data_IF_569645990470
#
_entry.id   IF_569645990470
#
_cell.length_a   1.000
_cell.length_b   1.000
_cell.length_c   1.000
_cell.angle_alpha   90.00
_cell.angle_beta   90.00
_cell.angle_gamma   90.00
#
_symmetry.space_group_name_H-M   'P 1'
#
loop_
_entity.id
_entity.type
_entity.pdbx_description
1 polymer ?
#
# COMPACT_ATOMS: atom_id res chain seq x y z
N UNK A 1 -7.44 -6.69 41.04
CA UNK A 1 -8.21 -6.88 40.17
C UNK A 1 -8.48 -6.12 39.36
N UNK A 2 -8.48 -6.56 37.63
CA UNK A 2 -9.16 -5.84 36.94
C UNK A 2 -7.98 -5.91 35.34
N UNK A 3 -8.54 -7.00 34.89
CA UNK A 3 -7.10 -7.20 33.16
C UNK A 3 -7.65 -6.03 32.56
N UNK A 4 -7.19 -5.35 31.92
CA UNK A 4 -7.27 -4.59 30.42
C UNK A 4 -6.38 -5.48 29.09
N UNK A 5 -6.89 -6.62 28.55
CA UNK A 5 -6.51 -7.69 27.96
C UNK A 5 -7.04 -8.14 26.33
N UNK A 6 -7.40 -7.02 25.52
CA UNK A 6 -8.73 -6.89 24.50
C UNK A 6 -8.33 -5.88 23.47
N UNK A 7 -7.60 -5.49 22.65
CA UNK A 7 -7.57 -5.37 21.36
C UNK A 7 -6.54 -5.85 20.43
N UNK A 8 -5.97 -6.80 20.74
CA UNK A 8 -5.44 -7.77 19.93
C UNK A 8 -5.87 -8.84 18.65
N UNK A 9 -6.62 -9.36 19.26
CA UNK A 9 -7.42 -10.63 18.64
C UNK A 9 -8.05 -10.04 17.42
N UNK A 10 -8.68 -8.69 17.94
CA UNK A 10 -9.79 -8.18 16.73
C UNK A 10 -8.87 -8.20 15.42
N UNK A 11 -8.11 -7.43 15.52
CA UNK A 11 -6.75 -6.80 14.92
C UNK A 11 -6.09 -7.88 13.67
N UNK A 12 -5.65 -8.90 14.61
CA UNK A 12 -5.59 -10.44 13.89
C UNK A 12 -6.36 -10.98 12.96
N UNK A 13 -7.95 -10.82 12.99
CA UNK A 13 -9.21 -11.91 11.97
C UNK A 13 -9.35 -10.63 10.96
N UNK A 14 -9.23 -9.40 10.99
CA UNK A 14 -9.60 -8.65 10.20
C UNK A 14 -8.00 -8.72 9.38
N UNK A 15 -7.07 -8.88 9.76
CA UNK A 15 -5.83 -9.20 8.61
C UNK A 15 -5.52 -10.42 8.24
N UNK A 16 -6.32 -11.23 8.48
CA UNK A 16 -6.32 -12.61 8.20
C UNK A 16 -7.41 -12.86 6.99
N UNK A 17 -8.23 -11.68 7.08
CA UNK A 17 -9.39 -12.03 6.08
C UNK A 17 -9.27 -11.08 5.26
N UNK A 18 -8.12 -10.03 5.03
CA UNK A 18 -7.43 -9.25 4.59
C UNK A 18 -6.70 -9.97 3.17
N UNK A 19 -5.97 -10.79 3.81
CA UNK A 19 -4.97 -11.90 2.95
C UNK A 19 -5.51 -13.13 2.41
N UNK A 20 -6.77 -13.32 2.42
CA UNK A 20 -7.52 -14.36 1.41
C UNK A 20 -7.58 -13.87 0.06
N UNK A 21 -7.25 -14.67 -0.70
CA UNK A 21 -7.73 -15.13 -2.41
C UNK A 21 -9.20 -14.41 -2.64
N UNK A 22 -9.78 -14.95 -1.33
CA UNK A 22 -11.49 -14.07 -1.92
C UNK A 22 -11.49 -13.23 -1.99
N UNK A 23 -10.89 -12.65 -0.74
CA UNK A 23 -10.83 -10.70 -0.32
C UNK A 23 -10.35 -10.18 -1.46
N UNK A 24 -9.07 -10.62 -1.96
CA UNK A 24 -8.26 -10.01 -3.03
C UNK A 24 -9.13 -9.96 -4.89
N UNK A 25 -9.65 -10.74 -4.84
CA UNK A 25 -10.30 -11.12 -5.70
C UNK A 25 -11.79 -10.39 -5.61
N UNK A 26 -12.56 -10.05 -4.93
CA UNK A 26 -14.06 -9.28 -4.19
C UNK A 26 -13.28 -7.78 -4.29
N UNK A 27 -11.77 -7.31 -4.13
CA UNK A 27 -11.32 -5.64 -4.04
C UNK A 27 -11.08 -5.81 -5.48
N UNK A 28 -10.38 -6.88 -6.18
CA UNK A 28 -10.23 -6.61 -7.88
C UNK A 28 -11.56 -6.24 -8.44
N UNK A 29 -12.65 -7.06 -8.08
CA UNK A 29 -13.87 -6.64 -8.82
C UNK A 29 -14.28 -5.42 -8.58
N UNK A 30 -14.43 -5.17 -7.27
CA UNK A 30 -14.76 -3.57 -6.80
C UNK A 30 -14.07 -2.99 -7.73
N UNK A 31 -12.32 -2.77 -7.73
CA UNK A 31 -11.70 -2.02 -8.48
C UNK A 31 -11.87 -1.71 -9.87
N UNK A 32 -11.98 -2.60 -10.11
CA UNK A 32 -12.69 -2.38 -11.80
C UNK A 32 -13.84 -1.79 -11.85
N UNK A 33 -14.70 -2.39 -11.16
CA UNK A 33 -16.16 -1.34 -10.94
C UNK A 33 -16.62 0.21 -10.30
N UNK A 34 -15.77 0.72 -9.55
CA UNK A 34 -15.50 1.49 -9.59
C UNK A 34 -14.96 2.69 -10.56
N UNK A 35 -15.17 4.18 -11.13
CA UNK A 35 -15.35 4.73 -12.22
C UNK A 35 -13.95 4.87 -12.06
N UNK A 36 -12.82 5.02 -13.19
CA UNK A 36 -11.92 5.40 -13.17
C UNK A 36 -11.55 6.83 -13.32
N UNK A 37 -11.09 7.52 -11.64
CA UNK A 37 -11.04 8.92 -11.77
C UNK A 37 -9.72 9.38 -12.74
N UNK A 38 -10.03 9.88 -14.17
CA UNK A 38 -9.19 9.98 -15.21
C UNK A 38 -8.12 11.18 -14.89
N UNK A 39 -8.56 11.85 -13.68
CA UNK A 39 -7.90 13.48 -12.93
C UNK A 39 -7.51 12.81 -11.98
N UNK A 40 -7.28 11.75 -11.22
CA UNK A 40 -6.55 11.66 -10.02
C UNK A 40 -5.12 11.05 -10.48
N UNK A 41 -4.30 11.24 -9.40
CA UNK A 41 -2.94 10.29 -9.00
C UNK A 41 -3.26 9.49 -7.98
N UNK A 42 -2.67 8.37 -7.87
CA UNK A 42 -2.75 7.63 -6.61
C UNK A 42 -1.80 7.48 -5.92
N UNK A 43 -1.00 8.03 -4.70
CA UNK A 43 -0.07 8.13 -4.34
C UNK A 43 -0.06 7.21 -3.41
N UNK A 44 0.91 6.04 -3.14
CA UNK A 44 1.17 5.31 -2.31
C UNK A 44 2.29 5.45 -1.32
N UNK A 45 2.13 5.47 0.17
CA UNK A 45 3.09 6.15 0.84
C UNK A 45 3.62 5.27 1.75
N UNK A 46 4.71 4.69 2.11
CA UNK A 46 5.30 3.61 2.94
C UNK A 46 6.29 4.28 3.69
N UNK A 47 5.94 3.84 5.10
CA UNK A 47 7.16 4.43 5.92
C UNK A 47 7.90 3.65 6.58
N UNK A 48 8.16 2.74 7.35
CA UNK A 48 8.68 1.56 7.48
C UNK A 48 8.78 -0.12 6.61
N UNK A 49 9.47 -0.76 6.03
CA UNK A 49 9.46 -2.19 6.05
C UNK A 49 9.81 -3.29 6.47
N UNK A 50 9.01 -3.58 7.91
CA UNK A 50 9.89 -4.44 8.85
C UNK A 50 8.89 -5.85 9.12
N UNK A 51 9.42 -6.36 9.80
CA UNK A 51 8.47 -7.34 10.16
C UNK A 51 8.27 -7.43 12.18
N UNK A 52 7.05 -6.80 12.48
CA UNK A 52 6.62 -6.59 13.48
C UNK A 52 7.35 -6.80 14.83
N UNK A 53 7.72 -8.73 14.88
CA UNK A 53 8.45 -9.34 15.60
C UNK A 53 10.03 -8.54 15.74
N UNK A 54 10.47 -7.97 14.77
CA UNK A 54 11.89 -7.49 15.07
C UNK A 54 11.73 -5.65 15.57
N UNK A 55 10.73 -5.83 16.06
CA UNK A 55 10.86 -4.52 16.73
C UNK A 55 9.28 -4.04 17.62
N UNK A 56 9.07 -5.13 18.47
CA UNK A 56 8.05 -5.27 19.43
C UNK A 56 8.10 -3.72 20.32
N UNK A 57 8.85 -3.22 20.37
CA UNK A 57 8.94 -1.83 21.03
C UNK A 57 8.19 -1.17 20.17
N UNK A 58 7.76 -0.81 18.46
CA UNK A 58 7.44 0.09 17.78
C UNK A 58 6.23 -0.05 18.00
N UNK A 59 5.29 1.15 18.30
CA UNK A 59 3.61 1.14 17.75
C UNK A 59 3.50 0.50 16.11
N UNK A 60 2.52 -1.02 16.12
CA UNK A 60 2.71 -2.24 14.86
C UNK A 60 2.37 -0.77 13.69
N UNK A 61 1.40 0.09 13.95
CA UNK A 61 1.09 1.13 13.09
C UNK A 61 2.26 2.28 12.00
N UNK A 62 3.43 1.72 12.70
CA UNK A 62 4.85 2.64 11.85
C UNK A 62 5.03 1.36 11.02
N UNK A 63 4.52 0.21 10.76
CA UNK A 63 5.16 -0.60 9.95
C UNK A 63 4.21 -0.46 9.07
N UNK A 64 4.47 0.03 7.66
CA UNK A 64 3.24 -0.19 6.41
C UNK A 64 3.06 -1.25 5.93
N UNK A 65 4.12 -1.98 5.78
CA UNK A 65 4.14 -3.93 4.97
C UNK A 65 5.34 -4.54 5.75
N UNK A 66 5.22 -5.80 5.90
CA UNK A 66 6.40 -6.85 5.93
C UNK A 66 7.29 -6.84 4.26
N UNK A 67 8.61 -7.29 4.51
CA UNK A 67 9.18 -7.55 3.05
C UNK A 67 8.04 -8.00 1.98
N UNK A 68 7.86 -9.27 2.57
CA UNK A 68 6.82 -10.36 1.74
C UNK A 68 5.48 -9.73 1.05
N UNK A 69 4.86 -8.82 1.91
CA UNK A 69 4.03 -7.38 1.57
C UNK A 69 4.27 -7.28 0.55
N UNK A 70 5.02 -5.94 1.15
CA UNK A 70 5.68 -5.24 -0.19
C UNK A 70 5.98 -5.67 -1.60
N UNK A 71 6.67 -6.52 -1.48
CA UNK A 71 6.63 -7.24 -2.63
C UNK A 71 5.52 -8.06 -3.41
N UNK A 72 4.54 -8.06 -2.67
CA UNK A 72 3.59 -9.13 -3.29
C UNK A 72 2.66 -7.47 -4.02
N UNK A 73 2.88 -6.66 -3.09
CA UNK A 73 2.19 -5.33 -3.69
C UNK A 73 2.53 -4.93 -4.91
N UNK A 74 4.09 -4.23 -4.85
CA UNK A 74 4.70 -4.16 -5.87
C UNK A 74 4.59 -4.62 -7.28
N UNK A 75 4.74 -6.24 -7.06
CA UNK A 75 3.96 -6.83 -8.63
C UNK A 75 3.24 -7.37 -8.70
N UNK A 76 2.14 -6.98 -7.92
CA UNK A 76 0.53 -6.52 -8.21
C UNK A 76 0.40 -5.64 -9.21
N UNK A 77 1.35 -4.24 -8.69
CA UNK A 77 1.46 -3.00 -9.20
C UNK A 77 1.65 -2.96 -10.29
N UNK A 78 3.27 -3.63 -10.83
CA UNK A 78 3.61 -3.85 -11.99
C UNK A 78 2.49 -4.78 -12.91
N UNK A 79 2.02 -5.57 -12.85
CA UNK A 79 1.04 -6.24 -13.58
C UNK A 79 -0.15 -5.51 -14.10
N UNK A 80 -0.51 -4.69 -12.86
CA UNK A 80 -1.92 -4.00 -13.48
C UNK A 80 -1.96 -2.38 -13.10
N UNK A 81 -1.00 -1.64 -12.94
CA UNK A 81 -0.93 -0.16 -13.25
C UNK A 81 0.38 0.49 -13.96
N UNK A 82 0.54 1.59 -14.07
CA UNK A 82 1.58 2.35 -14.03
C UNK A 82 1.98 2.91 -13.12
N UNK A 83 3.76 2.35 -13.10
CA UNK A 83 4.38 3.00 -11.80
C UNK A 83 5.09 4.36 -12.92
N UNK A 84 4.75 5.05 -11.74
CA UNK A 84 4.82 6.61 -12.44
C UNK A 84 6.15 7.12 -11.59
N UNK A 85 7.28 7.46 -12.02
CA UNK A 85 8.36 8.18 -11.71
C UNK A 85 8.31 9.66 -10.92
N UNK A 86 8.91 9.83 -10.17
CA UNK A 86 8.57 11.62 -10.14
C UNK A 86 9.41 12.20 -11.30
N UNK A 87 10.28 11.71 -12.08
CA UNK A 87 10.49 12.54 -13.28
C UNK A 87 9.01 12.47 -14.33
N UNK A 88 8.76 11.42 -14.51
CA UNK A 88 7.52 11.77 -15.49
C UNK A 88 6.28 12.46 -14.91
N UNK A 89 6.45 12.57 -13.80
CA UNK A 89 5.13 13.46 -12.98
C UNK A 89 5.48 14.73 -13.11
N UNK A 90 6.91 14.70 -13.02
CA UNK A 90 7.45 16.41 -13.15
C UNK A 90 7.39 16.77 -14.75
N UNK A 91 7.69 15.69 -15.80
CA UNK A 91 7.59 16.17 -17.35
C UNK A 91 6.16 16.58 -17.49
N UNK A 92 4.98 15.52 -16.83
CA UNK A 92 3.94 15.85 -17.02
C UNK A 92 3.12 17.35 -16.39
N UNK A 93 3.88 17.78 -15.44
CA UNK A 93 3.79 19.27 -14.52
C UNK A 93 3.91 20.38 -15.22
N UNK A 94 5.12 20.13 -16.53
CA UNK A 94 5.48 21.00 -16.97
C UNK A 94 4.94 20.81 -18.55
N UNK A 95 3.60 20.31 -18.80
CA UNK A 95 2.80 19.88 -20.10
C UNK A 95 4.05 19.26 -21.02
N UNK A 96 5.27 18.75 -20.94
CA UNK A 96 5.84 17.65 -21.96
C UNK A 96 5.29 16.70 -22.38
N UNK A 97 4.59 16.25 -21.16
CA UNK A 97 4.13 14.60 -21.18
C UNK A 97 2.56 14.77 -20.67
N UNK A 98 1.68 13.56 -20.70
CA UNK A 98 0.68 13.26 -19.65
C UNK A 98 0.71 12.18 -18.75
N UNK A 99 0.30 12.13 -17.58
CA UNK A 99 0.11 11.09 -16.47
C UNK A 99 -0.54 10.05 -17.17
N UNK A 100 -0.21 8.81 -17.73
CA UNK A 100 -1.09 7.51 -17.95
C UNK A 100 -2.72 7.37 -17.19
N UNK A 101 -3.41 6.79 -17.37
CA UNK A 101 -4.69 6.46 -17.16
C UNK A 101 -3.92 5.41 -15.71
N UNK A 102 -4.12 5.37 -14.77
CA UNK A 102 -4.13 4.33 -13.61
C UNK A 102 -2.84 4.24 -13.14
N UNK A 103 -2.10 5.32 -12.93
CA UNK A 103 -0.88 5.83 -12.49
C UNK A 103 -1.06 5.38 -11.29
N UNK A 104 0.37 5.15 -10.60
CA UNK A 104 0.35 4.94 -9.30
C UNK A 104 2.23 5.39 -9.04
N UNK A 105 2.19 6.21 -8.12
CA UNK A 105 3.20 6.69 -7.43
C UNK A 105 3.60 6.19 -6.15
N UNK A 106 4.74 5.96 -5.93
CA UNK A 106 5.07 4.76 -4.46
C UNK A 106 6.47 5.52 -4.12
N UNK A 107 5.98 6.24 -2.38
CA UNK A 107 6.79 6.59 -1.69
C UNK A 107 7.17 6.17 -0.75
N UNK A 108 8.27 6.07 -0.43
CA UNK A 108 9.02 5.84 0.71
C UNK A 108 9.49 7.10 1.83
N UNK A 109 8.82 7.53 3.28
CA UNK A 109 9.36 8.74 4.09
C UNK A 109 10.14 8.32 5.07
N UNK A 110 10.26 9.26 5.94
CA UNK A 110 11.49 9.34 6.61
C UNK A 110 12.66 8.95 6.72
N UNK A 111 13.01 7.81 5.83
CA UNK A 111 14.55 7.33 5.23
C UNK A 111 15.11 6.08 6.42
N UNK A 112 14.04 5.34 6.80
CA UNK A 112 14.50 4.37 7.33
C UNK A 112 15.42 3.57 6.38
N UNK A 113 16.06 2.84 7.53
CA UNK A 113 17.22 1.79 6.78
C UNK A 113 16.91 0.90 6.16
N UNK A 114 15.41 0.06 6.61
CA UNK A 114 14.74 -0.79 6.64
C UNK A 114 14.75 -1.49 4.76
#
# INVERSE_FOLDING_TARGET
MGSAGTPRLASRLVGCCARSRSFAAAVGLADRALPARPDLLTVLTYHRVDEPQRRPDLYPGLISATPDELDRQLAFLSAHRHLLSLSELSDAQAGRSSVPPSSVLVTFDDAYLD
#
